data_IF_213382084738
#
_entry.id   IF_213382084738
#
_cell.length_a   1.000
_cell.length_b   1.000
_cell.length_c   1.000
_cell.angle_alpha   90.00
_cell.angle_beta   90.00
_cell.angle_gamma   90.00
#
_symmetry.space_group_name_H-M   'P 1'
#
loop_
_entity.id
_entity.type
_entity.pdbx_description
1 polymer ?
#
# COMPACT_ATOMS: atom_id res chain seq x y z
N UNK A 1 12.17 -6.61 29.06
CA UNK A 1 11.39 -6.90 27.89
C UNK A 1 10.45 -6.14 27.08
N UNK A 2 10.34 -5.11 27.28
CA UNK A 2 9.70 -3.99 26.35
C UNK A 2 10.57 -3.98 24.89
N UNK A 3 11.68 -4.09 25.09
CA UNK A 3 12.34 -3.37 23.75
C UNK A 3 12.71 -4.93 23.06
N UNK A 4 12.36 -6.16 23.73
CA UNK A 4 11.79 -7.23 22.76
C UNK A 4 10.59 -7.24 21.90
N UNK A 5 9.55 -6.83 22.28
CA UNK A 5 8.22 -7.04 21.76
C UNK A 5 8.30 -5.66 20.62
N UNK A 6 8.43 -4.89 21.29
CA UNK A 6 8.83 -3.27 19.75
C UNK A 6 9.36 -4.15 19.10
N UNK A 7 10.40 -4.73 18.49
CA UNK A 7 11.60 -5.27 17.49
C UNK A 7 10.63 -6.65 16.76
N UNK A 8 9.56 -7.38 17.53
CA UNK A 8 9.35 -8.17 16.79
C UNK A 8 8.30 -7.36 16.11
N UNK A 9 7.26 -6.39 16.29
CA UNK A 9 6.20 -5.47 15.89
C UNK A 9 6.84 -4.64 14.65
N UNK A 10 8.23 -4.61 14.69
CA UNK A 10 8.39 -3.71 14.00
C UNK A 10 8.51 -3.77 12.17
N UNK A 11 8.53 -5.09 11.88
CA UNK A 11 8.37 -5.81 11.00
C UNK A 11 7.27 -5.03 10.07
N UNK A 12 6.30 -6.14 10.69
CA UNK A 12 4.72 -6.06 10.34
C UNK A 12 4.36 -4.68 10.53
N UNK A 13 4.52 -4.24 11.40
CA UNK A 13 4.14 -2.53 11.35
C UNK A 13 4.40 -2.01 10.19
N UNK A 14 5.75 -2.15 9.69
CA UNK A 14 6.80 -1.57 8.26
C UNK A 14 5.26 -1.54 7.51
N UNK A 15 4.95 -3.09 7.23
CA UNK A 15 4.62 -3.79 5.79
C UNK A 15 2.92 -3.10 5.91
N UNK A 16 2.08 -2.76 7.24
CA UNK A 16 1.05 -2.40 7.30
C UNK A 16 1.31 -0.88 6.74
N UNK A 17 1.74 0.18 7.85
CA UNK A 17 2.19 1.22 6.99
C UNK A 17 2.36 1.46 5.41
N UNK A 18 3.40 0.82 4.99
CA UNK A 18 3.78 0.83 3.21
C UNK A 18 2.15 0.63 2.64
N UNK A 19 2.19 -0.62 2.94
CA UNK A 19 0.17 -0.87 2.66
C UNK A 19 -0.64 0.54 2.49
N UNK A 20 -0.58 1.03 3.40
CA UNK A 20 -1.72 1.76 4.17
C UNK A 20 -1.79 3.12 3.34
N UNK A 21 -0.41 3.62 3.26
CA UNK A 21 -0.12 4.74 2.71
C UNK A 21 0.23 4.26 0.92
N UNK A 22 0.47 3.55 0.37
CA UNK A 22 0.50 2.99 -1.17
C UNK A 22 -1.60 3.13 -1.49
N UNK A 23 -2.06 2.35 -0.52
CA UNK A 23 -3.60 2.45 -1.03
C UNK A 23 -3.75 3.15 -0.89
N UNK A 24 -3.96 4.24 -0.10
CA UNK A 24 -4.77 5.56 0.56
C UNK A 24 -4.18 6.13 -1.12
N UNK A 25 -3.00 6.90 -1.40
CA UNK A 25 -2.37 7.57 -1.96
C UNK A 25 -2.99 7.00 -3.74
N UNK A 26 -3.00 5.64 -3.79
CA UNK A 26 -4.17 5.35 -5.01
C UNK A 26 -5.25 5.60 -4.61
N UNK A 27 -6.41 5.55 -4.07
CA UNK A 27 -7.79 5.92 -3.98
C UNK A 27 -7.98 7.43 -3.56
N UNK A 28 -6.93 8.07 -3.54
CA UNK A 28 -6.75 9.44 -3.29
C UNK A 28 -7.19 10.26 -5.12
N UNK A 29 -5.86 9.70 -5.67
CA UNK A 29 -5.68 9.78 -7.09
C UNK A 29 -7.06 9.73 -7.84
N UNK A 30 -7.72 8.20 -7.78
CA UNK A 30 -8.44 7.17 -8.28
C UNK A 30 -9.68 8.77 -8.43
N UNK A 31 -10.05 8.84 -7.08
CA UNK A 31 -11.27 9.25 -6.75
C UNK A 31 -11.69 11.06 -6.80
N UNK A 32 -10.26 11.58 -7.10
CA UNK A 32 -10.31 12.77 -7.34
C UNK A 32 -9.92 13.18 -8.83
N UNK A 33 -10.22 12.13 -9.65
CA UNK A 33 -9.63 12.19 -11.19
C UNK A 33 -10.77 12.15 -12.17
N UNK A 34 -11.61 12.83 -11.55
CA UNK A 34 -13.16 13.29 -12.16
C UNK A 34 -13.15 11.60 -13.64
N UNK A 35 -13.15 10.78 -13.25
CA UNK A 35 -12.77 9.76 -13.97
C UNK A 35 -14.44 9.17 -14.33
N UNK A 36 -14.84 9.18 -15.81
CA UNK A 36 -15.79 8.93 -16.48
C UNK A 36 -15.35 7.79 -17.07
N UNK A 37 -15.72 6.11 -16.63
CA UNK A 37 -15.25 5.24 -17.02
C UNK A 37 -16.78 4.91 -16.86
N UNK A 38 -16.99 3.44 -17.99
CA UNK A 38 -18.22 3.05 -17.99
C UNK A 38 -18.12 1.61 -16.80
N UNK A 39 -17.11 1.73 -16.57
CA UNK A 39 -16.66 0.34 -14.68
C UNK A 39 -15.59 1.22 -14.19
N UNK A 40 -15.24 1.63 -12.75
CA UNK A 40 -14.79 1.98 -12.50
C UNK A 40 -13.94 0.68 -11.76
N UNK A 41 -13.94 -0.50 -12.16
CA UNK A 41 -13.07 -1.75 -11.79
C UNK A 41 -11.53 -1.52 -13.16
N UNK A 42 -12.01 -1.18 -13.79
CA UNK A 42 -11.04 -0.82 -14.64
C UNK A 42 -9.70 0.04 -14.37
N UNK A 43 -10.29 1.33 -13.01
CA UNK A 43 -9.26 1.90 -12.37
C UNK A 43 -8.83 1.12 -11.30
N UNK A 44 -9.73 0.32 -10.65
CA UNK A 44 -9.63 -0.15 -9.07
C UNK A 44 -8.70 -1.29 -9.24
N UNK A 45 -8.77 -2.07 -10.08
CA UNK A 45 -8.30 -3.61 -10.34
C UNK A 45 -6.96 -3.49 -10.70
N UNK A 46 -6.49 -2.18 -11.43
CA UNK A 46 -4.80 -2.01 -12.13
C UNK A 46 -4.08 -1.17 -10.59
N UNK A 47 -5.20 -0.41 -10.32
CA UNK A 47 -4.42 0.42 -8.67
C UNK A 47 -4.21 -0.86 -7.58
N UNK A 48 -5.09 -2.03 -7.58
CA UNK A 48 -4.89 -2.60 -6.39
C UNK A 48 -3.51 -4.02 -7.04
N UNK A 49 -3.45 -4.34 -8.09
CA UNK A 49 -2.59 -4.49 -8.69
C UNK A 49 -1.24 -3.77 -8.70
N UNK A 50 -1.28 -3.14 -8.51
CA UNK A 50 0.17 -1.55 -8.64
C UNK A 50 0.50 -1.69 -6.94
N UNK A 51 -0.51 -1.16 -6.26
CA UNK A 51 -0.42 -1.34 -4.60
C UNK A 51 0.38 -2.45 -4.42
N UNK A 52 -0.12 -3.52 -4.72
CA UNK A 52 0.32 -4.93 -3.90
C UNK A 52 2.08 -5.15 -4.89
N UNK A 53 2.31 -4.91 -5.77
CA UNK A 53 3.54 -4.82 -6.57
C UNK A 53 4.76 -4.06 -5.74
N UNK A 54 4.03 -2.82 -5.39
CA UNK A 54 5.19 -1.62 -5.14
C UNK A 54 5.57 -1.88 -3.46
N UNK A 55 4.02 -2.59 -2.90
CA UNK A 55 4.40 -2.70 -1.40
C UNK A 55 5.26 -3.64 -1.10
N UNK A 56 5.61 -4.69 -2.48
CA UNK A 56 6.39 -5.89 -2.69
C UNK A 56 7.90 -5.20 -2.41
N UNK A 57 8.00 -4.67 -3.82
CA UNK A 57 9.17 -3.84 -3.35
C UNK A 57 9.80 -3.10 -2.76
N UNK A 58 9.05 -2.09 -2.20
CA UNK A 58 9.26 -0.86 -0.89
C UNK A 58 9.45 -1.81 0.14
N UNK A 59 8.89 -2.89 0.68
CA UNK A 59 9.49 -4.18 2.11
C UNK A 59 10.42 -4.42 1.65
N UNK A 60 10.72 -4.77 0.62
CA UNK A 60 11.87 -5.49 0.22
C UNK A 60 13.04 -4.23 -0.13
N UNK A 61 13.15 -3.47 -0.38
CA UNK A 61 14.47 -2.21 -0.44
C UNK A 61 14.26 -1.16 0.91
N UNK A 62 13.27 -1.51 1.67
CA UNK A 62 13.11 -0.78 3.36
C UNK A 62 13.74 -1.82 4.46
N UNK A 63 13.21 -3.16 4.06
CA UNK A 63 13.76 -4.12 5.00
C UNK A 63 14.45 -5.63 4.99
N UNK A 64 15.21 -5.17 3.43
CA UNK A 64 16.41 -5.99 3.31
C UNK A 64 17.57 -5.50 4.30
#
# INVERSE_FOLDING_TARGET
MVASAVNKLAGPLRRALIYGVISYSGLVLINNAELNLPNMWIAYLPMFIGVYVLTLWLDRKVGG
#
